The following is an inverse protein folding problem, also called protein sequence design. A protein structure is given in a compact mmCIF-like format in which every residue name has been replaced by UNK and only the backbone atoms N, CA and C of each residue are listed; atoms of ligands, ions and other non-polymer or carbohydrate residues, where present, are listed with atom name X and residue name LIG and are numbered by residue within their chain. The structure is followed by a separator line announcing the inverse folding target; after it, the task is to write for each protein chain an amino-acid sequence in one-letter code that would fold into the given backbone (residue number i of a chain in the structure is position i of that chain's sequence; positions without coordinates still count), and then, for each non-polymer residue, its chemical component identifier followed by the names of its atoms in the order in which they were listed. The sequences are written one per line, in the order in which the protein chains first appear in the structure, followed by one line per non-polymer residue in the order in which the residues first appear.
data_IF_432136625119
#
_entry.id   IF_432136625119
#
_cell.length_a   1.000
_cell.length_b   1.000
_cell.length_c   1.000
_cell.angle_alpha   90.00
_cell.angle_beta   90.00
_cell.angle_gamma   90.00
#
_symmetry.space_group_name_H-M   'P 1'
#
loop_
_entity.id
_entity.type
_entity.pdbx_description
1 polymer ?
#
# COMPACT_ATOMS: atom_id res chain seq x y z
N UNK A 1 -22.22 -27.65 -1.39
CA UNK A 1 -21.20 -27.02 -2.57
C UNK A 1 -21.15 -24.78 -2.07
N UNK A 2 -20.29 -24.85 -1.89
CA UNK A 2 -19.82 -23.49 -1.48
C UNK A 2 -19.84 -22.27 -2.67
N UNK A 3 -20.69 -21.85 -3.10
CA UNK A 3 -20.39 -20.94 -4.26
C UNK A 3 -19.67 -20.22 -4.06
N UNK A 4 -19.33 -19.29 -3.19
CA UNK A 4 -18.78 -18.38 -2.63
C UNK A 4 -16.99 -18.59 -2.66
N UNK A 5 -16.46 -19.58 -3.02
CA UNK A 5 -15.37 -20.33 -3.19
C UNK A 5 -14.72 -20.42 -3.98
N UNK A 6 -15.60 -20.37 -5.37
CA UNK A 6 -14.96 -20.21 -6.91
C UNK A 6 -14.23 -18.85 -7.57
N UNK A 7 -13.31 -19.45 -8.14
CA UNK A 7 -12.34 -18.40 -8.59
C UNK A 7 -12.83 -17.24 -9.18
N UNK A 8 -13.99 -17.49 -9.88
CA UNK A 8 -14.55 -15.86 -10.22
C UNK A 8 -14.87 -14.58 -8.99
N UNK A 9 -15.08 -15.41 -7.81
CA UNK A 9 -15.57 -14.26 -7.01
C UNK A 9 -14.59 -14.20 -6.00
N UNK A 10 -13.10 -14.43 -6.55
CA UNK A 10 -11.69 -14.54 -5.55
C UNK A 10 -11.66 -12.71 -5.61
N UNK A 11 -12.12 -12.36 -7.22
CA UNK A 11 -11.59 -11.52 -7.50
C UNK A 11 -12.41 -10.12 -7.02
N UNK A 12 -13.93 -10.41 -7.14
CA UNK A 12 -14.51 -9.76 -7.04
C UNK A 12 -14.20 -9.04 -5.37
N UNK A 13 -14.26 -10.48 -4.30
CA UNK A 13 -13.55 -10.13 -3.20
C UNK A 13 -12.91 -9.29 -2.21
N UNK A 14 -11.68 -9.70 -3.35
CA UNK A 14 -10.28 -8.83 -3.41
C UNK A 14 -10.54 -7.20 -3.53
N UNK A 15 -11.56 -7.18 -4.77
CA UNK A 15 -11.75 -6.02 -5.01
C UNK A 15 -12.72 -5.22 -3.78
N UNK A 16 -13.41 -5.66 -3.37
CA UNK A 16 -14.17 -5.33 -2.28
C UNK A 16 -13.80 -4.96 -0.79
N UNK A 17 -12.47 -6.00 -0.46
CA UNK A 17 -11.92 -5.64 0.46
C UNK A 17 -11.27 -4.18 0.33
N UNK A 18 -10.52 -4.14 -0.92
CA UNK A 18 -9.81 -3.29 -1.46
C UNK A 18 -10.29 -1.99 -1.40
N UNK A 19 -11.63 -2.12 -1.13
CA UNK A 19 -12.67 -0.68 -1.43
C UNK A 19 -12.61 -0.07 0.19
N UNK A 20 -13.14 -1.17 1.22
CA UNK A 20 -13.15 -0.99 2.37
C UNK A 20 -11.70 -0.67 3.38
N UNK A 21 -10.45 -0.79 2.75
CA UNK A 21 -9.54 0.07 2.92
C UNK A 21 -9.29 1.33 2.69
N UNK A 22 -10.39 2.14 1.99
CA UNK A 22 -10.07 2.92 1.84
C UNK A 22 -11.68 3.78 1.86
N UNK A 23 -13.13 3.12 2.19
CA UNK A 23 -14.19 3.57 2.87
C UNK A 23 -13.96 3.86 4.10
N UNK A 24 -12.72 3.44 4.86
CA UNK A 24 -13.04 3.09 6.07
C UNK A 24 -11.62 4.45 6.43
N UNK A 25 -11.47 5.84 6.67
CA UNK A 25 -10.68 6.58 6.51
C UNK A 25 -9.96 6.99 7.78
N UNK A 26 -10.38 6.23 8.99
CA UNK A 26 -9.73 6.13 10.36
C UNK A 26 -9.28 4.98 10.22
N UNK A 27 -9.30 3.91 9.83
CA UNK A 27 -8.49 2.31 9.48
C UNK A 27 -7.03 3.01 8.63
N UNK A 28 -7.57 3.83 7.23
CA UNK A 28 -6.39 4.07 6.53
C UNK A 28 -5.14 5.43 7.34
N UNK A 29 -5.38 5.59 8.04
CA UNK A 29 -4.85 7.08 8.69
C UNK A 29 -4.06 6.48 9.91
N UNK A 30 -4.55 5.73 10.63
CA UNK A 30 -4.14 4.30 11.74
C UNK A 30 -3.38 3.35 10.99
N UNK A 31 -3.34 3.05 10.09
CA UNK A 31 -2.51 1.89 9.02
C UNK A 31 -1.50 3.13 8.57
N UNK A 32 -1.38 3.90 8.17
CA UNK A 32 -0.17 4.79 7.65
C UNK A 32 0.65 5.48 8.42
N UNK A 33 -0.09 5.59 9.59
CA UNK A 33 0.51 6.17 11.06
C UNK A 33 1.34 4.91 11.52
N UNK A 34 0.89 4.19 11.83
CA UNK A 34 1.42 2.31 12.10
C UNK A 34 2.82 2.19 11.38
N UNK A 35 2.66 2.15 10.58
CA UNK A 35 3.85 1.68 9.22
C UNK A 35 4.66 2.55 8.56
N UNK A 36 4.52 3.20 7.45
CA UNK A 36 4.79 3.67 6.42
C UNK A 36 5.41 5.13 6.85
N UNK A 37 4.96 5.72 7.54
CA UNK A 37 5.66 7.56 8.13
C UNK A 37 6.16 7.63 9.51
N UNK A 38 6.21 6.43 10.29
CA UNK A 38 7.87 6.07 10.91
C UNK A 38 8.94 6.05 10.53
N UNK A 39 9.07 6.07 8.51
CA UNK A 39 9.75 5.54 8.07
C UNK A 39 10.76 6.23 7.13
N UNK A 40 11.77 6.73 7.07
CA UNK A 40 12.22 7.56 5.73
C UNK A 40 11.65 7.66 4.33
N UNK A 41 11.86 8.49 4.07
CA UNK A 41 11.33 8.75 2.50
C UNK A 41 12.54 7.78 2.16
N UNK A 42 12.31 7.23 1.28
CA UNK A 42 12.74 6.24 0.11
C UNK A 42 12.78 4.96 0.42
N UNK A 43 12.06 4.50 1.64
CA UNK A 43 11.64 3.64 2.51
C UNK A 43 10.83 2.62 2.07
N UNK A 44 10.66 1.23 2.23
CA UNK A 44 9.60 0.45 1.59
C UNK A 44 8.55 -0.31 2.99
N UNK A 45 7.65 -0.54 2.98
CA UNK A 45 6.95 -1.47 3.88
C UNK A 45 5.95 -2.32 3.60
N UNK A 46 6.18 -3.55 3.89
CA UNK A 46 5.53 -4.58 3.33
C UNK A 46 4.39 -5.00 4.93
N UNK A 47 3.55 -4.70 4.89
CA UNK A 47 2.48 -5.19 5.29
C UNK A 47 1.41 -7.12 4.55
N UNK A 48 1.82 -7.85 5.76
CA UNK A 48 1.41 -8.88 5.01
C UNK A 48 -0.09 -9.27 6.10
N UNK A 49 -0.88 -9.50 5.42
CA UNK A 49 -2.73 -9.86 6.25
C UNK A 49 -2.23 -11.06 6.72
N UNK A 50 -3.10 -11.54 7.99
CA UNK A 50 -3.09 -12.54 8.97
C UNK A 50 -2.08 -12.35 10.00
N UNK A 51 -1.24 -11.09 9.81
CA UNK A 51 -0.21 -10.99 11.49
C UNK A 51 -1.26 -10.69 12.53
N UNK A 52 -2.51 -10.23 12.33
CA UNK A 52 -3.22 -10.05 13.77
C UNK A 52 -3.86 -8.59 13.98
N UNK A 53 -3.22 -7.59 13.39
CA UNK A 53 -3.31 -6.31 13.58
C UNK A 53 -4.49 -5.80 13.24
N UNK A 54 -4.66 -6.06 11.51
CA UNK A 54 -5.69 -5.46 10.80
C UNK A 54 -6.58 -6.29 10.05
N UNK A 55 -7.94 -6.64 10.58
CA UNK A 55 -9.04 -7.85 10.00
C UNK A 55 -9.46 -7.58 8.69
N UNK A 56 -9.53 -6.42 8.31
CA UNK A 56 -9.65 -5.50 6.94
C UNK A 56 -8.82 -5.98 6.19
N UNK A 57 -7.25 -6.30 6.53
CA UNK A 57 -6.44 -7.17 5.68
C UNK A 57 -5.76 -8.47 5.80
N UNK A 58 -6.84 -9.24 6.35
CA UNK A 58 -6.61 -10.82 6.63
C UNK A 58 -6.42 -11.98 5.50
N UNK A 59 -6.46 -11.55 4.00
CA UNK A 59 -6.44 -11.90 3.05
C UNK A 59 -5.55 -11.11 2.04
N UNK A 60 -5.45 -9.82 2.48
CA UNK A 60 -4.58 -8.44 1.51
C UNK A 60 -3.41 -8.58 1.89
N UNK A 61 -2.52 -8.22 1.24
CA UNK A 61 -1.11 -7.67 1.31
C UNK A 61 -0.64 -6.22 1.07
N UNK A 62 -0.03 -5.00 1.85
CA UNK A 62 -0.13 -3.78 1.15
C UNK A 62 1.25 -3.86 1.28
N UNK A 63 1.72 -3.53 -0.34
CA UNK A 63 3.66 -2.46 -0.30
C UNK A 63 3.18 -1.06 -0.38
N UNK A 64 4.20 -0.38 1.06
CA UNK A 64 3.79 0.88 0.90
C UNK A 64 5.56 1.58 0.68
N UNK A 65 5.48 2.78 0.20
CA UNK A 65 6.74 3.49 -0.40
C UNK A 65 6.22 4.79 0.07
N UNK A 66 7.34 5.63 0.80
CA UNK A 66 7.69 6.71 0.93
C UNK A 66 8.36 7.94 0.07
N UNK A 67 7.69 8.85 -0.92
CA UNK A 67 8.28 9.55 -1.81
C UNK A 67 8.03 10.99 -1.51
N UNK A 68 8.81 12.03 -1.82
CA UNK A 68 9.02 13.65 -2.03
C UNK A 68 10.33 14.13 -1.18
N UNK A 69 10.48 15.26 -0.46
CA UNK A 69 11.12 15.52 0.06
C UNK A 69 11.10 16.83 1.44
N UNK A 70 11.66 15.72 2.65
CA UNK A 70 11.30 16.26 3.87
C UNK A 70 11.53 17.84 4.01
N UNK A 71 10.31 18.65 4.41
CA UNK A 71 10.28 19.98 4.67
C UNK A 71 10.23 20.39 3.30
N UNK A 72 9.73 20.02 2.13
CA UNK A 72 8.78 20.15 0.80
C UNK A 72 7.62 19.43 0.63
N UNK A 73 7.83 18.79 0.37
CA UNK A 73 6.53 17.88 0.42
C UNK A 73 6.52 16.24 0.06
N UNK A 74 5.86 15.27 0.84
CA UNK A 74 6.37 14.14 1.49
C UNK A 74 4.69 13.09 0.97
N UNK A 75 4.84 12.21 0.16
CA UNK A 75 3.49 11.04 0.16
C UNK A 75 3.65 10.01 0.23
N UNK A 76 2.63 9.04 0.13
CA UNK A 76 2.85 7.74 -0.10
C UNK A 76 2.66 7.16 -1.01
N UNK A 77 2.50 6.29 -1.64
CA UNK A 77 2.40 5.19 -2.93
C UNK A 77 2.48 3.92 -2.23
N UNK A 78 1.01 3.07 -2.68
CA UNK A 78 0.56 1.60 -2.12
C UNK A 78 0.16 0.68 -3.20
N UNK A 79 0.66 -0.34 -3.02
CA UNK A 79 0.01 -1.59 -3.96
C UNK A 79 -0.53 -2.31 -3.11
N UNK A 80 -2.03 -2.24 -3.29
CA UNK A 80 -2.46 -3.66 -2.40
C UNK A 80 -3.22 -5.05 -3.28
N UNK A 81 -2.45 -5.80 -2.96
CA UNK A 81 -2.89 -7.19 -3.65
C UNK A 81 -2.86 -7.98 -2.66
N UNK A 82 -3.53 -9.53 -3.29
CA UNK A 82 -3.74 -11.08 -2.15
C UNK A 82 -2.32 -10.93 -1.95
N UNK A 83 -2.13 -12.31 -0.64
CA UNK A 83 -1.53 -12.44 0.24
C UNK A 83 -0.12 -12.95 -0.47
N UNK A 84 -0.23 -13.41 -1.71
CA UNK A 84 0.71 -14.67 -2.25
C UNK A 84 0.58 -13.35 -3.77
N UNK A 85 1.07 -12.52 -3.87
CA UNK A 85 2.10 -11.45 -4.57
C UNK A 85 3.54 -12.15 -4.77
N UNK A 86 3.98 -11.53 -6.27
CA UNK A 86 5.50 -11.67 -6.27
C UNK A 86 5.94 -10.24 -5.64
N UNK A 87 6.16 -10.22 -4.24
CA UNK A 87 6.34 -9.15 -3.14
C UNK A 87 7.80 -8.49 -4.09
N UNK A 88 8.97 -9.56 -4.46
CA UNK A 88 9.96 -8.99 -4.89
C UNK A 88 9.89 -7.82 -6.23
N UNK A 89 9.03 -8.12 -6.79
CA UNK A 89 8.50 -7.23 -8.15
C UNK A 89 7.69 -5.85 -7.53
N UNK A 90 7.01 -6.41 -6.97
CA UNK A 90 6.22 -4.84 -6.27
C UNK A 90 6.97 -4.18 -5.66
N UNK A 91 7.78 -4.64 -4.72
CA UNK A 91 8.74 -4.30 -3.47
C UNK A 91 9.85 -3.15 -4.66
N UNK A 92 10.21 -3.58 -5.81
CA UNK A 92 11.20 -3.11 -6.81
C UNK A 92 10.21 -1.96 -7.47
N UNK A 93 9.29 -2.45 -8.29
CA UNK A 93 7.96 -1.21 -8.83
C UNK A 93 7.82 -0.15 -7.82
N UNK A 94 7.05 -0.20 -6.80
CA UNK A 94 7.16 0.34 -5.62
C UNK A 94 7.77 1.32 -5.21
N UNK A 95 9.14 0.98 -5.10
CA UNK A 95 10.44 1.58 -4.94
C UNK A 95 10.73 2.80 -6.11
N UNK A 96 10.69 2.38 -7.18
CA UNK A 96 11.57 3.06 -8.88
C UNK A 96 10.01 3.93 -8.70
N UNK A 97 9.02 3.69 -8.62
CA UNK A 97 7.77 4.63 -8.44
C UNK A 97 7.76 5.92 -7.01
N UNK A 98 7.98 5.46 -6.70
CA UNK A 98 8.43 6.51 -5.34
C UNK A 98 9.70 7.32 -5.24
N UNK A 99 10.55 6.76 -5.99
CA UNK A 99 12.11 7.59 -6.36
C UNK A 99 11.44 8.51 -7.53
N UNK A 100 10.53 8.22 -8.54
CA UNK A 100 10.70 9.29 -9.63
C UNK A 100 9.60 10.42 -9.24
N UNK A 101 8.63 9.76 -8.41
CA UNK A 101 7.28 10.88 -7.52
C UNK A 101 8.55 12.29 -6.71
N UNK A 102 9.46 11.51 -5.87
CA UNK A 102 10.89 12.37 -5.78
C UNK A 102 11.00 13.14 -6.28
N UNK A 103 11.63 12.96 -7.31
CA UNK A 103 12.47 13.28 -8.36
C UNK A 103 11.36 14.75 -9.11
N UNK A 104 10.23 14.27 -9.00
CA UNK A 104 8.87 15.27 -9.47
C UNK A 104 8.51 16.11 -8.54
N UNK A 105 8.35 15.42 -7.06
CA UNK A 105 8.07 17.00 -6.34
C UNK A 105 9.50 17.81 -6.31
N UNK A 106 10.58 17.62 -6.02
CA UNK A 106 11.65 18.32 -6.54
C UNK A 106 11.67 19.65 -8.05
N UNK A 107 11.61 18.85 -8.91
CA UNK A 107 10.95 19.58 -9.90
C UNK A 107 9.85 20.57 -9.90
N UNK A 108 9.21 20.29 -9.77
CA UNK A 108 7.77 20.95 -9.76
C UNK A 108 7.86 22.40 -8.37
N UNK A 109 8.39 22.08 -7.48
CA UNK A 109 8.66 22.80 -6.16
C UNK A 109 10.46 23.95 -6.83
N UNK A 110 10.97 23.86 -7.81
CA UNK A 110 12.29 24.55 -8.30
C UNK A 110 11.80 25.32 -9.87
N UNK A 111 10.73 25.38 -10.16
CA UNK A 111 9.89 26.14 -11.21
C UNK A 111 9.14 27.50 -10.53
#
# INVERSE_FOLDING_TARGET
TNVLTEPEFAEVELARRALRVFEERAFLQDLLTSTILTTNVGGVQVLIGGEGTWEELRECSIVLGRYGVPGLATGTLGVLGPIRMSYGHTISTVRFVADLLSDLVVELNLG
#
